data_IF_881114507330
#
_entry.id   IF_881114507330
#
_cell.length_a   1.000
_cell.length_b   1.000
_cell.length_c   1.000
_cell.angle_alpha   90.00
_cell.angle_beta   90.00
_cell.angle_gamma   90.00
#
_symmetry.space_group_name_H-M   'P 1'
#
loop_
_entity.id
_entity.type
_entity.pdbx_description
1 polymer ?
#
# COMPACT_ATOMS: atom_id res chain seq x y z
N UNK A 1 29.57 -46.99 25.37
CA UNK A 1 28.22 -47.46 25.64
C UNK A 1 28.32 -46.16 26.66
N UNK A 2 27.05 -45.31 27.33
CA UNK A 2 25.84 -45.65 27.43
C UNK A 2 24.96 -44.12 26.36
N UNK A 3 24.15 -44.42 25.29
CA UNK A 3 23.61 -43.05 24.90
C UNK A 3 22.64 -42.46 25.83
N UNK A 4 22.53 -40.91 25.36
CA UNK A 4 21.30 -40.08 26.17
C UNK A 4 21.41 -38.68 25.55
N UNK A 5 20.79 -38.42 24.39
CA UNK A 5 19.71 -38.49 23.88
C UNK A 5 18.86 -37.46 24.46
N UNK A 6 19.42 -35.80 23.82
CA UNK A 6 18.68 -34.84 23.85
C UNK A 6 18.99 -34.29 22.61
N UNK A 7 17.92 -34.83 21.85
CA UNK A 7 17.44 -33.83 20.23
C UNK A 7 17.55 -32.46 20.84
N UNK A 8 18.02 -31.10 20.32
CA UNK A 8 17.67 -30.16 20.31
C UNK A 8 16.48 -29.29 19.94
N UNK A 9 15.08 -29.91 20.34
CA UNK A 9 13.54 -29.46 19.97
C UNK A 9 13.78 -27.65 19.66
N UNK A 10 13.69 -27.52 18.66
CA UNK A 10 12.83 -26.45 17.76
C UNK A 10 12.60 -25.55 18.72
N UNK A 11 13.33 -24.37 18.37
CA UNK A 11 12.28 -23.19 17.94
C UNK A 11 12.63 -22.28 16.05
N UNK A 12 12.10 -23.21 15.55
CA UNK A 12 12.03 -22.62 13.83
C UNK A 12 10.93 -21.64 14.72
N UNK A 13 11.23 -20.59 14.53
CA UNK A 13 9.86 -19.22 14.84
C UNK A 13 8.98 -19.50 13.70
N UNK A 14 7.97 -19.79 13.84
CA UNK A 14 6.46 -19.82 13.16
C UNK A 14 6.72 -18.29 12.86
N UNK A 15 7.06 -18.64 11.08
CA UNK A 15 6.49 -17.54 9.76
C UNK A 15 5.69 -18.35 8.90
N UNK A 16 4.98 -18.66 9.51
CA UNK A 16 3.62 -19.35 8.97
C UNK A 16 2.80 -17.77 8.91
N UNK A 17 3.77 -17.27 7.59
CA UNK A 17 2.11 -16.40 7.29
C UNK A 17 1.84 -16.96 5.54
N UNK A 18 1.39 -18.18 5.47
CA UNK A 18 0.51 -18.12 4.65
C UNK A 18 -0.84 -17.25 4.51
N UNK A 19 -0.46 -15.88 4.71
CA UNK A 19 -1.11 -15.07 4.66
C UNK A 19 -1.43 -14.26 3.02
N UNK A 20 -2.05 -14.58 2.59
CA UNK A 20 -2.59 -14.31 1.18
C UNK A 20 -1.98 -12.48 1.11
N UNK A 21 -1.06 -11.90 0.20
CA UNK A 21 -0.35 -10.81 0.47
C UNK A 21 -1.17 -9.59 0.01
N UNK A 22 -1.45 -8.68 0.50
CA UNK A 22 -2.69 -7.60 0.70
C UNK A 22 -2.20 -7.40 -0.99
N UNK A 23 -3.26 -7.09 -2.29
CA UNK A 23 -3.31 -7.03 -3.55
C UNK A 23 -3.86 -6.06 -3.66
N UNK A 24 -4.99 -5.87 -2.82
CA UNK A 24 -6.16 -4.77 -3.10
C UNK A 24 -6.56 -4.07 -1.86
N UNK A 25 -6.75 -2.73 -1.50
CA UNK A 25 -6.55 -1.58 -0.68
C UNK A 25 -8.52 -0.53 -1.00
N UNK A 26 -9.34 -1.08 -0.05
CA UNK A 26 -10.57 -0.10 -0.88
C UNK A 26 -10.88 0.90 1.12
N UNK A 27 -9.99 2.28 1.16
CA UNK A 27 -10.34 2.89 2.59
C UNK A 27 -11.58 4.26 1.40
N UNK A 28 -12.11 3.77 0.74
CA UNK A 28 -12.98 4.83 -0.14
C UNK A 28 -13.95 5.35 1.30
N UNK A 29 -14.14 6.78 1.77
CA UNK A 29 -15.26 7.72 2.04
C UNK A 29 -14.66 7.82 3.96
N UNK A 30 -13.79 7.40 4.06
CA UNK A 30 -13.03 7.62 5.06
C UNK A 30 -12.76 9.48 5.94
N UNK A 31 -12.30 9.38 6.81
CA UNK A 31 -11.48 10.80 7.40
C UNK A 31 -9.98 11.09 7.04
N UNK A 32 -9.25 9.84 6.36
CA UNK A 32 -8.05 10.30 6.06
C UNK A 32 -7.59 11.44 5.73
N UNK A 33 -6.62 12.19 6.54
CA UNK A 33 -6.03 13.67 6.00
C UNK A 33 -5.16 13.65 6.20
N UNK A 34 -4.34 14.82 5.59
CA UNK A 34 -2.86 15.08 5.51
C UNK A 34 -2.06 13.79 4.76
N UNK A 35 -0.89 13.78 5.14
CA UNK A 35 0.07 13.29 3.85
C UNK A 35 0.42 11.96 4.42
N UNK A 36 0.11 11.28 3.52
CA UNK A 36 -0.22 9.70 3.25
C UNK A 36 1.04 9.87 2.17
N UNK A 37 1.84 8.00 3.11
CA UNK A 37 3.33 8.07 2.54
C UNK A 37 2.71 6.37 2.59
N UNK A 38 3.17 5.85 1.30
CA UNK A 38 3.19 3.87 1.50
C UNK A 38 3.89 3.50 0.75
N UNK A 39 5.39 2.84 1.57
CA UNK A 39 6.43 2.42 1.49
C UNK A 39 6.54 0.64 1.14
N UNK A 40 5.99 -0.21 2.41
CA UNK A 40 6.00 -1.37 1.87
C UNK A 40 4.78 -2.61 1.76
N UNK A 41 4.01 -1.70 0.55
CA UNK A 41 2.96 -2.77 -0.34
C UNK A 41 3.37 -2.88 -1.67
N UNK A 42 4.46 -3.39 -1.88
CA UNK A 42 5.39 -3.83 -3.00
C UNK A 42 4.44 -5.03 -3.74
N UNK A 43 3.29 -5.48 -3.40
CA UNK A 43 2.49 -6.51 -4.17
C UNK A 43 1.11 -5.53 -4.26
N UNK A 44 0.24 -4.66 -4.14
CA UNK A 44 -0.29 -3.64 -3.94
C UNK A 44 -0.63 -3.27 -5.30
N UNK A 45 -1.93 -3.87 -5.95
CA UNK A 45 -1.99 -3.48 -7.55
C UNK A 45 -3.29 -2.61 -7.94
N UNK A 46 -4.42 -2.37 -6.43
CA UNK A 46 -5.42 -1.60 -6.52
C UNK A 46 -5.09 -1.02 -5.54
N UNK A 47 -6.23 0.50 -5.13
CA UNK A 47 -5.96 0.64 -4.25
C UNK A 47 -7.20 2.03 -4.68
N UNK A 48 -7.70 2.14 -3.70
CA UNK A 48 -9.36 3.19 -3.38
C UNK A 48 -9.23 3.75 -2.33
N UNK A 49 -8.65 5.08 -2.70
CA UNK A 49 -8.71 6.39 -1.11
C UNK A 49 -9.77 7.49 -1.58
N UNK A 50 -10.51 7.08 -2.64
CA UNK A 50 -11.69 8.08 -3.04
C UNK A 50 -12.55 8.97 -1.86
N UNK A 51 -12.89 9.78 -1.61
CA UNK A 51 -13.63 10.92 -1.19
C UNK A 51 -13.07 10.65 0.42
N UNK A 52 -12.50 11.18 0.96
CA UNK A 52 -11.45 11.65 1.58
C UNK A 52 -10.85 13.03 1.90
N UNK A 53 -10.33 13.33 2.61
CA UNK A 53 -9.17 14.56 2.91
C UNK A 53 -7.79 15.01 2.81
N UNK A 54 -7.33 13.86 1.82
CA UNK A 54 -6.08 13.68 1.82
C UNK A 54 -5.10 15.07 1.23
N UNK A 55 -4.03 15.55 1.79
CA UNK A 55 -3.42 16.75 0.89
C UNK A 55 -2.73 16.15 0.35
N UNK A 56 -1.42 15.29 0.79
CA UNK A 56 -0.33 14.82 0.19
C UNK A 56 -0.07 13.06 -0.09
N UNK A 57 -0.09 12.82 -1.36
CA UNK A 57 -0.11 11.28 -1.68
C UNK A 57 1.48 10.91 -2.02
N UNK A 58 2.01 9.78 -1.32
CA UNK A 58 3.53 9.17 -2.06
C UNK A 58 3.25 8.02 -2.12
N UNK A 59 3.28 7.68 -2.95
CA UNK A 59 3.17 6.08 -3.77
C UNK A 59 4.48 5.60 -4.28
N UNK A 60 5.44 6.03 -4.29
CA UNK A 60 6.56 6.12 -5.01
C UNK A 60 7.39 4.35 -5.09
N UNK A 61 6.40 3.60 -3.84
CA UNK A 61 7.59 2.93 -3.69
C UNK A 61 6.09 1.55 -4.00
N UNK A 62 5.23 2.19 -4.68
CA UNK A 62 3.85 0.80 -5.25
C UNK A 62 4.09 0.71 -6.69
N UNK A 63 5.55 0.14 -6.94
CA UNK A 63 5.90 -0.55 -8.10
C UNK A 63 5.15 -1.07 -8.97
N UNK A 64 4.24 -2.07 -8.61
CA UNK A 64 3.04 -2.72 -8.70
C UNK A 64 1.74 -2.28 -8.98
N UNK A 65 1.44 -0.79 -8.69
CA UNK A 65 0.29 -0.81 -8.52
C UNK A 65 -0.15 -0.36 -9.85
N UNK A 66 -1.14 -1.04 -9.94
CA UNK A 66 -1.98 -0.86 -11.71
C UNK A 66 -3.16 0.37 -11.40
N UNK A 67 -3.69 -0.15 -10.90
CA UNK A 67 -5.38 1.01 -10.80
C UNK A 67 -5.00 2.46 -9.37
N UNK A 68 -5.32 3.23 -9.17
CA UNK A 68 -5.28 4.32 -8.04
C UNK A 68 -6.75 5.31 -8.38
N UNK A 69 -8.24 4.90 -7.65
CA UNK A 69 -8.73 6.42 -7.36
C UNK A 69 -8.64 6.86 -6.22
N UNK A 70 -8.10 8.17 -6.62
CA UNK A 70 -7.94 8.91 -5.45
C UNK A 70 -8.75 10.64 -5.50
N UNK A 71 -10.16 10.71 -6.48
CA UNK A 71 -11.21 11.44 -6.38
C UNK A 71 -11.47 11.71 -5.29
N UNK A 72 -11.80 13.26 -5.28
CA UNK A 72 -12.77 14.32 -4.17
C UNK A 72 -11.85 13.84 -2.74
N UNK A 73 -11.19 14.26 -2.86
CA UNK A 73 -10.41 14.54 -1.83
C UNK A 73 -9.35 15.82 -2.24
N UNK A 74 -8.23 16.60 -1.08
CA UNK A 74 -7.79 17.93 -1.35
C UNK A 74 -5.82 17.35 -1.64
N UNK A 75 -5.96 16.77 -2.28
CA UNK A 75 -4.65 16.91 -3.06
C UNK A 75 -4.01 17.88 -3.73
N UNK A 76 -2.39 18.05 -3.32
CA UNK A 76 -2.16 19.21 -4.15
C UNK A 76 -0.34 18.74 -4.60
N UNK A 77 -0.47 17.51 -3.81
CA UNK A 77 0.37 16.55 -4.56
C UNK A 77 0.49 15.11 -4.42
N UNK A 78 0.81 14.48 -5.43
CA UNK A 78 0.74 13.22 -5.84
C UNK A 78 2.13 12.71 -6.69
N UNK A 79 2.56 11.44 -5.48
CA UNK A 79 3.71 10.99 -6.25
C UNK A 79 3.24 9.80 -6.55
N UNK A 80 3.46 9.02 -8.02
CA UNK A 80 3.06 7.80 -8.14
C UNK A 80 4.42 7.58 -8.65
N UNK A 81 4.47 5.74 -8.72
CA UNK A 81 5.18 5.18 -9.80
C UNK A 81 4.57 4.47 -10.45
N UNK A 82 4.73 4.88 -11.68
CA UNK A 82 4.46 4.91 -12.92
C UNK A 82 4.69 3.57 -13.62
N UNK A 83 5.37 2.70 -13.83
CA UNK A 83 6.26 1.81 -13.91
C UNK A 83 4.16 0.97 -14.68
N UNK A 84 3.91 0.59 -13.89
CA UNK A 84 2.90 -1.08 -13.73
C UNK A 84 1.33 -0.01 -14.26
N UNK A 85 1.15 1.57 -13.99
CA UNK A 85 0.17 2.18 -13.77
C UNK A 85 -0.30 2.42 -15.25
N UNK A 86 -1.96 1.78 -14.95
CA UNK A 86 -2.44 2.24 -16.30
C UNK A 86 -4.26 2.39 -16.24
N UNK A 87 -4.59 2.78 -14.68
CA UNK A 87 -5.92 3.71 -14.16
C UNK A 87 -5.33 4.53 -13.40
N UNK A 88 -5.64 5.86 -13.50
CA UNK A 88 -5.35 6.84 -12.49
C UNK A 88 -7.06 7.83 -12.26
N UNK A 89 -7.86 7.95 -11.20
CA UNK A 89 -8.64 8.91 -11.07
C UNK A 89 -8.56 9.32 -10.20
N UNK A 90 -8.28 10.81 -10.61
CA UNK A 90 -7.76 12.02 -9.30
C UNK A 90 -8.66 13.03 -9.47
N UNK A 91 -9.71 13.50 -9.99
CA UNK A 91 -10.18 14.31 -10.32
C UNK A 91 -11.28 14.86 -9.07
N UNK A 92 -11.39 16.31 -9.00
CA UNK A 92 -11.98 16.86 -7.56
C UNK A 92 -10.38 16.54 -6.54
N UNK A 93 -9.59 16.97 -6.84
CA UNK A 93 -8.27 17.67 -5.88
C UNK A 93 -8.12 19.26 -6.47
N UNK A 94 -6.77 19.14 -5.79
CA UNK A 94 -6.17 20.55 -6.00
C UNK A 94 -4.85 20.41 -6.12
N UNK A 95 -4.49 19.71 -7.41
CA UNK A 95 -3.45 19.02 -7.72
C UNK A 95 -2.91 20.28 -8.33
N UNK A 96 -1.56 20.60 -7.94
CA UNK A 96 -0.68 21.65 -8.74
C UNK A 96 0.67 21.00 -9.02
N UNK A 97 1.20 19.64 -8.40
CA UNK A 97 1.82 18.73 -9.33
C UNK A 97 1.65 17.46 -8.98
N UNK A 98 2.10 16.43 -10.14
CA UNK A 98 2.09 15.46 -10.43
C UNK A 98 3.95 15.02 -10.78
N UNK A 99 4.21 14.07 -9.72
CA UNK A 99 5.21 13.64 -10.30
C UNK A 99 5.50 11.84 -10.30
#
# INVERSE_FOLDING_TARGET
>A
SVRNGLRRDSLEKDDDKSGVPLTKVNLRGNQLKGSIILGNYGLLTQLDVSENSIEIMDLSALDKLETIQCCRNNLKELTLNGRNLHSLIAGNNNLTKIM
#
